data_IF_122259680344
#
_entry.id   IF_122259680344
#
_cell.length_a   1.000
_cell.length_b   1.000
_cell.length_c   1.000
_cell.angle_alpha   90.00
_cell.angle_beta   90.00
_cell.angle_gamma   90.00
#
_symmetry.space_group_name_H-M   'P 1'
#
loop_
_entity.id
_entity.type
_entity.pdbx_description
1 polymer ?
#
# COMPACT_ATOMS: atom_id res chain seq x y z
N UNK A 1 3.71 7.34 12.80
CA UNK A 1 2.26 7.29 12.03
C UNK A 1 2.54 5.64 12.65
N UNK A 2 1.38 5.24 12.58
CA UNK A 2 0.85 4.03 12.88
C UNK A 2 0.39 2.91 11.80
N UNK A 3 1.00 1.22 11.74
CA UNK A 3 0.67 0.71 10.51
C UNK A 3 0.20 -0.76 10.97
N UNK A 4 -0.79 -1.23 9.96
CA UNK A 4 -0.79 -2.50 10.27
C UNK A 4 -0.18 -3.31 8.76
N UNK A 5 0.43 -4.04 9.25
CA UNK A 5 1.24 -5.08 8.33
C UNK A 5 0.84 -6.67 7.82
N UNK A 6 0.47 -7.13 7.02
CA UNK A 6 -0.04 -8.33 6.55
C UNK A 6 -0.22 -8.93 5.68
N UNK A 7 0.76 -10.26 5.97
CA UNK A 7 1.54 -10.71 4.50
C UNK A 7 1.76 -11.93 5.41
N UNK A 8 1.34 -13.13 4.13
CA UNK A 8 0.89 -14.75 4.60
C UNK A 8 2.35 -15.29 5.00
N UNK A 9 3.44 -14.49 4.57
CA UNK A 9 4.70 -15.28 5.17
C UNK A 9 5.09 -14.83 6.45
N UNK A 10 5.25 -15.49 7.44
CA UNK A 10 5.50 -15.09 9.00
C UNK A 10 7.20 -14.29 8.88
N UNK A 11 8.00 -14.58 8.05
CA UNK A 11 9.07 -14.52 8.16
C UNK A 11 9.52 -12.95 8.07
N UNK A 12 8.42 -12.33 6.63
CA UNK A 12 8.72 -11.30 5.86
C UNK A 12 7.81 -10.39 7.22
N UNK A 13 6.49 -11.09 7.56
CA UNK A 13 6.27 -9.95 8.56
C UNK A 13 6.55 -9.86 10.04
N UNK A 14 7.52 -10.35 9.76
CA UNK A 14 8.78 -10.44 11.48
C UNK A 14 9.66 -9.47 11.01
N UNK A 15 10.02 -9.76 10.06
CA UNK A 15 11.57 -9.14 9.87
C UNK A 15 10.73 -7.22 9.25
N UNK A 16 9.35 -7.04 9.09
CA UNK A 16 9.08 -6.36 8.66
C UNK A 16 8.85 -5.25 9.71
N UNK A 17 8.28 -5.80 10.91
CA UNK A 17 7.87 -5.47 12.39
C UNK A 17 9.04 -4.83 12.83
N UNK A 18 9.70 -5.62 12.81
CA UNK A 18 11.50 -5.16 13.29
C UNK A 18 12.07 -4.11 12.92
N UNK A 19 12.22 -4.00 11.79
CA UNK A 19 12.60 -2.90 10.39
C UNK A 19 11.98 -1.68 10.90
N UNK A 20 10.75 -1.85 10.42
CA UNK A 20 10.24 -0.89 10.59
C UNK A 20 9.47 -0.09 12.11
N UNK A 21 9.32 -0.91 12.87
CA UNK A 21 9.39 -0.59 14.43
C UNK A 21 10.59 -0.17 15.08
N UNK A 22 11.94 0.09 14.83
CA UNK A 22 13.05 0.19 14.82
C UNK A 22 12.96 1.86 14.52
N UNK A 23 12.42 2.33 13.31
CA UNK A 23 12.07 3.54 13.08
C UNK A 23 11.59 4.51 13.97
N UNK A 24 11.64 5.66 14.94
CA UNK A 24 11.20 6.51 15.95
C UNK A 24 9.80 7.32 15.26
N UNK A 25 9.56 7.12 14.45
CA UNK A 25 8.50 7.27 13.54
C UNK A 25 7.10 6.77 13.33
N UNK A 26 7.26 5.18 13.42
CA UNK A 26 6.46 3.98 12.87
C UNK A 26 6.38 3.26 14.08
N UNK A 27 5.10 3.14 14.12
CA UNK A 27 4.18 2.15 15.51
C UNK A 27 3.56 1.77 14.55
N UNK A 28 3.77 -0.57 14.73
CA UNK A 28 3.05 -0.96 14.09
C UNK A 28 2.46 -1.64 15.34
N UNK A 29 1.04 -1.36 14.99
CA UNK A 29 0.21 -1.77 15.56
C UNK A 29 -0.79 -3.23 15.92
N UNK A 30 -0.08 -3.81 14.36
CA UNK A 30 -0.57 -4.98 14.55
C UNK A 30 -0.54 -5.66 13.27
N UNK A 31 -0.66 -7.18 12.83
CA UNK A 31 0.28 -7.92 12.17
C UNK A 31 -0.65 -8.92 11.59
N UNK A 32 -1.11 -9.38 10.66
CA UNK A 32 -2.02 -10.52 9.85
C UNK A 32 -1.03 -11.09 8.93
N UNK A 33 -2.24 -12.04 8.20
CA UNK A 33 -1.51 -13.43 7.38
C UNK A 33 -2.35 -13.08 6.29
N UNK A 34 -3.68 -12.82 6.26
CA UNK A 34 -4.37 -12.82 5.15
C UNK A 34 -5.61 -11.53 5.20
N UNK A 35 -6.29 -11.24 3.67
CA UNK A 35 -7.10 -10.11 3.65
C UNK A 35 -7.99 -10.44 4.59
N UNK A 36 -8.66 -11.13 5.91
CA UNK A 36 -9.75 -11.33 6.34
C UNK A 36 -8.74 -10.41 7.48
N UNK A 37 -7.96 -10.76 8.08
CA UNK A 37 -6.87 -10.39 9.16
C UNK A 37 -6.86 -8.67 8.78
N UNK A 38 -6.42 -8.62 7.11
CA UNK A 38 -5.93 -7.03 6.90
C UNK A 38 -7.58 -6.04 7.22
N UNK A 39 -8.71 -6.89 6.97
CA UNK A 39 -10.13 -5.82 7.32
C UNK A 39 -10.35 -6.00 8.64
N UNK A 40 -10.13 -6.72 9.34
CA UNK A 40 -10.40 -7.22 11.26
C UNK A 40 -9.50 -5.70 11.65
N UNK A 41 -8.06 -5.71 11.41
CA UNK A 41 -7.16 -5.04 12.09
C UNK A 41 -7.03 -3.90 11.77
N UNK A 42 -7.61 -3.37 10.49
CA UNK A 42 -8.40 -2.04 9.87
C UNK A 42 -9.06 -1.26 11.04
N UNK A 43 -9.82 -1.99 11.12
CA UNK A 43 -11.35 -1.90 11.64
C UNK A 43 -10.92 -1.92 13.43
N UNK A 44 -10.34 -2.68 14.26
CA UNK A 44 -9.95 -2.44 14.96
C UNK A 44 -8.61 -1.22 15.35
N UNK A 45 -7.73 -1.05 14.65
CA UNK A 45 -6.79 -0.26 15.11
C UNK A 45 -7.03 0.64 14.61
N UNK A 46 -7.81 1.09 13.28
CA UNK A 46 -7.76 2.48 12.61
C UNK A 46 -6.67 2.96 12.06
N UNK A 47 -5.63 2.30 11.26
CA UNK A 47 -3.82 2.37 10.92
C UNK A 47 -3.65 3.49 10.30
N UNK A 48 -2.93 4.64 10.30
CA UNK A 48 -2.48 5.75 9.41
C UNK A 48 -2.34 4.97 8.08
N UNK A 49 -1.71 4.02 7.76
CA UNK A 49 -1.27 3.28 6.55
C UNK A 49 -1.81 1.60 6.98
N UNK A 50 -1.86 0.92 5.89
CA UNK A 50 -2.32 -0.48 5.86
C UNK A 50 -1.50 -0.68 4.91
N UNK A 51 -0.27 -1.49 5.50
CA UNK A 51 0.62 -1.90 4.45
C UNK A 51 0.78 -3.65 3.87
N UNK A 52 -0.05 -3.83 3.12
CA UNK A 52 -0.45 -5.48 2.80
C UNK A 52 -0.10 -6.09 1.42
N UNK A 53 0.21 -7.48 1.69
CA UNK A 53 0.93 -7.89 0.54
C UNK A 53 -0.75 -8.15 -0.69
N UNK A 54 0.20 -8.28 -1.81
CA UNK A 54 -1.31 -8.64 -2.55
C UNK A 54 -1.98 -10.26 -2.72
N UNK A 55 -0.86 -11.20 -3.25
CA UNK A 55 -1.27 -12.40 -2.89
C UNK A 55 -1.22 -13.17 -2.16
N UNK A 56 -2.33 -13.76 -1.20
CA UNK A 56 -2.05 -14.35 0.15
C UNK A 56 -3.22 -15.23 -0.25
N UNK A 57 -3.46 -16.44 0.84
CA UNK A 57 -4.41 -17.49 0.44
C UNK A 57 -5.91 -16.87 0.80
N UNK A 58 -6.35 -17.38 0.46
CA UNK A 58 -8.03 -17.19 0.87
C UNK A 58 -8.56 -16.18 0.26
N UNK A 59 -8.14 -15.34 1.02
CA UNK A 59 -8.51 -13.34 0.64
C UNK A 59 -7.21 -12.61 -0.06
N UNK A 60 -7.24 -12.04 -0.78
CA UNK A 60 -5.85 -11.42 -1.47
C UNK A 60 -5.90 -10.01 -1.04
N UNK A 61 -5.23 -9.03 -1.11
CA UNK A 61 -4.92 -7.76 -0.56
C UNK A 61 -5.93 -7.23 -1.14
N UNK A 62 -5.76 -7.13 -3.04
CA UNK A 62 -7.09 -6.10 -3.40
C UNK A 62 -7.94 -6.21 -3.26
N UNK A 63 -9.01 -7.75 -2.61
CA UNK A 63 -9.69 -7.58 -2.15
C UNK A 63 -10.13 -6.78 -0.83
N UNK A 64 -8.96 -7.18 0.24
CA UNK A 64 -9.47 -6.70 1.15
C UNK A 64 -9.12 -4.95 1.12
N UNK A 65 -8.39 -4.75 0.37
CA UNK A 65 -8.20 -3.20 0.48
C UNK A 65 -9.41 -2.64 -0.29
N UNK A 66 -10.28 -3.10 -1.56
CA UNK A 66 -11.51 -2.94 -1.67
C UNK A 66 -12.23 -2.28 -0.70
N UNK A 67 -12.28 -3.65 0.50
CA UNK A 67 -13.22 -3.45 1.42
C UNK A 67 -13.10 -2.40 1.92
N UNK A 68 -11.57 -2.24 2.93
CA UNK A 68 -10.95 -1.33 3.73
C UNK A 68 -11.73 0.41 3.09
N UNK A 69 -11.59 0.35 1.59
CA UNK A 69 -11.71 1.49 1.20
C UNK A 69 -13.15 2.00 0.64
N UNK A 70 -13.81 1.48 0.99
CA UNK A 70 -15.24 1.05 0.83
C UNK A 70 -15.90 1.46 2.18
N UNK A 71 -15.24 1.14 3.33
CA UNK A 71 -16.01 1.44 4.84
C UNK A 71 -15.19 3.24 5.01
N UNK A 72 -13.86 3.25 4.66
CA UNK A 72 -13.27 4.42 4.55
C UNK A 72 -12.28 4.90 3.37
N UNK A 73 -12.91 5.65 2.60
CA UNK A 73 -12.52 6.15 1.24
C UNK A 73 -11.10 7.08 1.70
N UNK A 74 -10.75 7.49 2.81
CA UNK A 74 -9.64 7.96 3.26
C UNK A 74 -8.04 7.22 3.57
N UNK A 75 -8.80 6.24 3.62
CA UNK A 75 -7.78 4.77 4.43
C UNK A 75 -6.57 5.19 3.20
N UNK A 76 -5.19 4.77 3.71
CA UNK A 76 -4.02 4.88 2.76
C UNK A 76 -3.81 3.30 2.75
N UNK A 77 -3.41 2.93 1.81
CA UNK A 77 -3.43 1.42 1.50
C UNK A 77 -2.08 1.61 0.83
N UNK A 78 -1.15 0.78 1.39
CA UNK A 78 0.26 0.61 0.46
C UNK A 78 0.51 -0.82 0.10
N UNK A 79 0.48 -1.82 -0.83
CA UNK A 79 0.86 -2.73 -1.08
C UNK A 79 2.07 -2.78 -0.90
N UNK A 80 2.55 -4.43 -0.91
CA UNK A 80 3.76 -4.83 -0.92
C UNK A 80 3.97 -5.99 -1.85
N UNK A 81 4.72 -6.33 -2.61
CA UNK A 81 4.83 -7.33 -3.70
C UNK A 81 6.76 -7.64 -3.84
N UNK A 82 6.62 -9.13 -4.59
CA UNK A 82 8.43 -9.54 -4.50
C UNK A 82 8.46 -9.34 -5.86
N UNK A 83 7.73 -8.66 -6.54
CA UNK A 83 7.79 -8.47 -7.97
C UNK A 83 7.15 -7.45 -8.59
N UNK A 84 7.60 -6.62 -9.38
CA UNK A 84 6.95 -5.41 -10.34
C UNK A 84 5.80 -6.26 -11.27
N UNK A 85 5.05 -6.18 -11.34
CA UNK A 85 3.79 -7.06 -12.10
C UNK A 85 3.10 -5.32 -12.54
N UNK A 86 2.88 -5.26 -13.87
CA UNK A 86 2.05 -4.54 -14.36
C UNK A 86 0.13 -4.23 -13.98
N UNK A 87 -0.27 -5.63 -14.52
CA UNK A 87 -1.30 -6.63 -13.72
C UNK A 87 -2.16 -5.39 -12.57
N UNK A 88 -1.48 -6.01 -11.63
CA UNK A 88 -1.32 -5.63 -10.12
C UNK A 88 -1.00 -4.29 -9.98
N UNK A 89 0.29 -3.93 -10.37
CA UNK A 89 0.24 -2.21 -10.25
C UNK A 89 -1.22 -1.00 -10.61
N UNK A 90 -1.57 -1.93 -11.41
CA UNK A 90 -3.01 -1.14 -12.38
C UNK A 90 -3.82 -0.88 -11.67
N UNK A 91 -4.15 -2.38 -11.47
CA UNK A 91 -5.42 -2.76 -10.07
C UNK A 91 -5.59 -1.82 -8.65
N UNK A 92 -4.12 -1.98 -8.42
CA UNK A 92 -4.06 -1.39 -7.42
C UNK A 92 -3.82 0.37 -7.20
N UNK A 93 -3.71 0.81 -8.42
CA UNK A 93 -3.98 2.30 -8.70
C UNK A 93 -5.56 2.06 -8.50
N UNK A 94 -6.07 1.43 -9.53
CA UNK A 94 -7.65 1.68 -10.03
C UNK A 94 -8.36 1.90 -8.45
N UNK A 95 -7.74 0.91 -7.17
CA UNK A 95 -8.43 1.12 -6.54
C UNK A 95 -8.56 2.10 -5.56
N UNK A 96 -7.75 3.02 -6.00
CA UNK A 96 -7.09 4.07 -4.74
C UNK A 96 -6.20 3.81 -4.13
N UNK A 97 -4.84 2.76 -4.27
CA UNK A 97 -3.87 2.91 -3.30
C UNK A 97 -2.95 4.10 -3.24
N UNK A 98 -1.98 3.91 -2.02
CA UNK A 98 -1.54 5.26 -2.21
C UNK A 98 -0.03 4.61 -2.51
N UNK A 99 0.38 3.71 -2.66
CA UNK A 99 1.91 3.14 -2.73
C UNK A 99 1.59 1.80 -3.27
N UNK A 100 2.73 1.39 -3.69
CA UNK A 100 3.39 0.08 -4.18
C UNK A 100 5.03 -0.50 -4.21
N UNK A 101 4.94 -1.25 -3.30
CA UNK A 101 6.43 -1.24 -3.04
C UNK A 101 6.91 -2.56 -3.36
N UNK A 102 8.38 -3.04 -3.24
CA UNK A 102 8.97 -3.83 -3.77
C UNK A 102 9.38 -4.32 -2.52
N UNK A 103 9.26 -5.55 -1.57
CA UNK A 103 9.41 -6.29 -0.72
C UNK A 103 10.72 -6.07 -0.14
N UNK A 104 11.38 -6.47 -1.04
CA UNK A 104 13.00 -6.77 -1.30
C UNK A 104 13.45 -5.81 -0.78
N UNK A 105 13.07 -4.35 -1.07
CA UNK A 105 14.04 -3.41 -1.20
C UNK A 105 13.48 -2.45 0.23
N UNK A 106 13.66 -3.04 1.14
CA UNK A 106 13.13 -2.84 2.54
C UNK A 106 13.89 -1.29 2.83
N UNK A 107 14.72 -0.83 2.28
CA UNK A 107 15.48 0.10 2.81
C UNK A 107 14.29 1.16 2.28
N UNK A 108 13.56 1.23 1.10
CA UNK A 108 12.93 2.11 0.47
C UNK A 108 11.78 2.20 1.26
N UNK A 109 11.35 1.52 1.92
CA UNK A 109 9.62 1.11 2.42
C UNK A 109 9.90 2.52 3.26
N UNK A 110 10.18 2.65 4.36
CA UNK A 110 10.24 4.12 5.34
C UNK A 110 10.09 5.24 4.85
N UNK A 111 10.91 5.98 4.08
CA UNK A 111 11.03 7.28 3.35
C UNK A 111 9.55 7.09 2.38
N UNK A 112 9.15 5.81 1.42
CA UNK A 112 8.05 5.72 0.80
C UNK A 112 6.83 6.09 1.92
N UNK A 113 6.39 5.62 3.05
CA UNK A 113 5.67 5.40 4.02
C UNK A 113 5.68 7.27 4.24
N UNK A 114 6.56 7.56 4.25
CA UNK A 114 6.40 8.92 4.55
C UNK A 114 5.52 9.95 3.57
N UNK A 115 6.05 9.70 2.44
CA UNK A 115 5.47 10.45 1.28
C UNK A 115 4.19 10.12 0.78
N UNK A 116 3.85 8.98 1.66
CA UNK A 116 2.36 8.29 1.80
C UNK A 116 1.33 9.52 2.65
N UNK A 117 2.13 10.12 4.13
CA UNK A 117 1.62 10.43 5.00
C UNK A 117 1.05 12.05 4.53
N UNK A 118 2.13 12.34 3.70
CA UNK A 118 2.32 13.65 2.94
C UNK A 118 1.58 13.81 1.68
N UNK A 119 0.51 12.79 1.87
CA UNK A 119 -0.33 12.81 0.38
C UNK A 119 0.04 12.52 -0.97
N UNK A 120 1.05 11.93 -1.28
CA UNK A 120 1.60 11.33 -2.37
C UNK A 120 1.31 10.14 -2.24
N UNK A 121 1.69 9.58 -3.63
CA UNK A 121 1.34 8.50 -4.27
C UNK A 121 2.49 7.98 -5.11
N UNK A 122 2.79 6.29 -4.31
CA UNK A 122 4.63 6.18 -4.32
C UNK A 122 4.51 4.89 -5.34
N UNK A 123 5.30 4.59 -6.10
CA UNK A 123 5.11 3.64 -6.92
C UNK A 123 6.92 3.01 -7.22
N UNK A 124 7.13 1.57 -6.50
CA UNK A 124 8.53 1.20 -6.41
C UNK A 124 9.49 2.25 -6.00
N UNK A 125 8.84 2.99 -4.66
CA UNK A 125 9.80 3.90 -4.63
C UNK A 125 10.05 5.36 -5.06
N UNK A 126 8.77 5.42 -5.83
CA UNK A 126 9.11 7.02 -7.34
C UNK A 126 7.99 7.20 -6.94
N UNK A 127 8.20 8.90 -6.55
CA UNK A 127 6.36 9.17 -6.61
C UNK A 127 5.68 9.14 -8.03
N UNK A 128 4.35 9.05 -8.18
CA UNK A 128 3.49 8.52 -8.99
C UNK A 128 3.35 9.89 -9.86
N UNK A 129 3.80 11.24 -9.68
CA UNK A 129 3.27 12.09 -10.57
C UNK A 129 4.75 12.13 -11.29
N UNK A 130 5.59 11.21 -11.35
CA UNK A 130 6.78 11.14 -11.84
C UNK A 130 6.47 9.96 -13.02
N UNK A 131 5.34 9.42 -13.01
CA UNK A 131 4.70 8.59 -14.13
C UNK A 131 3.52 9.06 -14.61
N UNK A 132 3.26 9.20 -16.24
CA UNK A 132 2.43 9.17 -16.74
C UNK A 132 1.29 8.00 -17.22
N UNK A 133 0.51 8.34 -16.41
CA UNK A 133 -0.88 7.43 -16.82
C UNK A 133 -1.56 7.74 -18.11
N UNK A 134 -1.86 7.53 -18.73
CA UNK A 134 -3.53 7.84 -19.13
C UNK A 134 -3.84 7.34 -19.66
N UNK A 135 -4.41 7.55 -18.82
CA UNK A 135 -5.29 7.61 -18.61
C UNK A 135 -5.75 6.98 -19.19
N UNK A 136 -5.33 7.00 -19.53
CA UNK A 136 -6.07 6.68 -19.73
C UNK A 136 -5.34 6.15 -19.64
N UNK A 137 -5.78 6.79 -19.61
CA UNK A 137 -4.72 6.13 -19.50
C UNK A 137 -4.34 6.41 -19.73
N UNK A 138 -3.99 7.01 -19.67
CA UNK A 138 -3.64 7.34 -19.65
C UNK A 138 -3.21 8.34 -19.64
N UNK A 139 -3.03 8.07 -19.31
CA UNK A 139 -2.82 8.86 -19.67
C UNK A 139 -2.38 9.19 -19.47
N UNK A 140 -2.60 9.76 -19.69
CA UNK A 140 -2.35 10.29 -19.47
C UNK A 140 -1.91 10.42 -19.27
N UNK A 141 -2.24 11.09 -19.09
CA UNK A 141 -1.93 11.80 -18.78
C UNK A 141 -1.91 11.80 -17.98
N UNK A 142 -2.11 12.32 -17.07
CA UNK A 142 -1.84 12.48 -17.20
C UNK A 142 -2.31 12.54 -16.62
N UNK A 143 -2.19 12.78 -16.51
CA UNK A 143 -1.98 13.24 -15.81
C UNK A 143 -1.87 13.44 -15.43
N UNK A 144 -2.34 14.37 -15.65
CA UNK A 144 -1.98 14.49 -15.06
C UNK A 144 -2.82 14.48 -14.97
N UNK A 145 -2.82 14.72 -15.02
CA UNK A 145 -3.26 15.18 -14.93
C UNK A 145 -4.07 14.95 -14.10
N UNK A 146 -4.10 15.12 -14.45
CA UNK A 146 -4.42 15.16 -14.22
C UNK A 146 -4.72 15.50 -13.43
N UNK A 147 -5.09 15.93 -13.68
CA UNK A 147 -5.43 15.25 -13.37
C UNK A 147 -6.39 14.95 -12.55
N UNK A 148 -6.43 14.78 -12.73
CA UNK A 148 -6.92 13.87 -11.94
C UNK A 148 -6.84 13.47 -11.30
N UNK A 149 -7.18 13.17 -11.36
CA UNK A 149 -7.68 12.44 -10.93
C UNK A 149 -7.87 12.07 -10.48
N UNK A 150 -8.08 11.74 -10.53
CA UNK A 150 -8.69 11.70 -10.76
C UNK A 150 -8.90 10.93 -10.60
N UNK A 151 -9.29 11.61 -10.24
CA UNK A 151 -9.19 10.85 -10.28
C UNK A 151 -9.20 10.79 -10.47
#
# INVERSE_FOLDING_TARGET
MRLIVVDDDRLVVNSLKIILGAQPQIEVVGTGANGNDAVSLYAEHAPDIALLDIQMPGRDGLSAAREILEHDPAARVVFLTTFSDDEYIVSALKLGARGYLIKTDVAAIPPALEQVMDGRRVLEGKAIEDIDFDGTGVEAGTLRRPRPLSA
#
